data_IF_106007227237
#
_entry.id   IF_106007227237
#
_cell.length_a   1.000
_cell.length_b   1.000
_cell.length_c   1.000
_cell.angle_alpha   90.00
_cell.angle_beta   90.00
_cell.angle_gamma   90.00
#
_symmetry.space_group_name_H-M   'P 1'
#
loop_
_entity.id
_entity.type
_entity.pdbx_description
1 polymer ?
#
# COMPACT_ATOMS: atom_id res chain seq x y z
N UNK A 1 16.78 13.47 -28.95
CA UNK A 1 17.59 12.73 -28.12
C UNK A 1 17.16 12.71 -26.80
N UNK A 2 16.67 11.48 -26.16
CA UNK A 2 16.27 11.29 -24.87
C UNK A 2 17.72 10.74 -23.85
N UNK A 3 17.75 11.35 -22.52
CA UNK A 3 18.97 10.63 -21.89
C UNK A 3 19.11 9.57 -22.12
N UNK A 4 20.03 8.63 -22.17
CA UNK A 4 19.84 7.19 -22.45
C UNK A 4 19.59 7.02 -20.61
N UNK A 5 19.17 5.71 -20.67
CA UNK A 5 18.26 5.00 -19.97
C UNK A 5 19.66 4.22 -18.68
N UNK A 6 19.74 4.18 -17.59
CA UNK A 6 20.86 3.63 -16.94
C UNK A 6 20.72 1.93 -16.55
N UNK A 7 22.00 1.86 -17.02
CA UNK A 7 22.05 0.19 -17.00
C UNK A 7 21.30 -0.59 -15.51
N UNK A 8 20.57 -1.41 -15.64
CA UNK A 8 20.07 -2.33 -14.44
C UNK A 8 21.29 -3.56 -14.19
N UNK A 9 21.83 -3.01 -12.81
CA UNK A 9 22.95 -4.02 -12.36
C UNK A 9 22.23 -5.14 -11.64
N UNK A 10 21.24 -5.60 -11.02
CA UNK A 10 20.77 -6.40 -10.23
C UNK A 10 20.02 -7.07 -11.57
N UNK A 11 20.08 -8.25 -11.34
CA UNK A 11 19.75 -9.55 -12.12
C UNK A 11 18.81 -10.57 -11.67
N UNK A 12 17.81 -9.86 -11.08
CA UNK A 12 16.50 -10.28 -10.72
C UNK A 12 15.26 -10.69 -11.29
N UNK A 13 14.46 -11.61 -11.07
CA UNK A 13 13.31 -11.95 -12.09
C UNK A 13 12.38 -10.07 -12.04
N UNK A 14 12.68 -9.53 -10.94
CA UNK A 14 11.97 -8.19 -11.89
C UNK A 14 12.60 -6.83 -12.39
N UNK A 15 14.13 -7.19 -12.31
CA UNK A 15 14.78 -6.51 -13.43
C UNK A 15 14.85 -7.05 -14.83
N UNK A 16 14.95 -8.46 -15.00
CA UNK A 16 14.47 -9.03 -16.15
C UNK A 16 13.01 -8.55 -16.69
N UNK A 17 12.16 -8.49 -16.12
CA UNK A 17 10.81 -8.37 -16.39
C UNK A 17 10.69 -6.78 -16.70
N UNK A 18 11.81 -5.98 -16.32
CA UNK A 18 11.68 -4.13 -16.69
C UNK A 18 12.72 -4.40 -18.01
N UNK A 19 13.03 -5.24 -18.41
CA UNK A 19 14.43 -5.44 -19.66
C UNK A 19 13.24 -6.11 -20.72
N UNK A 20 12.71 -6.70 -20.27
CA UNK A 20 11.71 -7.22 -21.35
C UNK A 20 10.49 -5.98 -21.78
N UNK A 21 10.30 -5.21 -20.95
CA UNK A 21 9.34 -3.61 -21.20
C UNK A 21 10.20 -3.01 -21.97
N UNK A 22 11.30 -2.74 -21.32
CA UNK A 22 12.10 -2.18 -22.30
C UNK A 22 12.45 -2.35 -23.94
N UNK A 23 12.62 -3.89 -24.04
CA UNK A 23 12.79 -4.37 -25.19
C UNK A 23 11.77 -4.03 -26.11
N UNK A 24 10.15 -4.14 -25.49
CA UNK A 24 9.00 -4.08 -26.64
C UNK A 24 9.05 -2.74 -26.42
N UNK A 25 9.24 -1.68 -25.61
CA UNK A 25 9.35 -0.04 -26.22
C UNK A 25 10.45 -0.03 -27.32
N UNK A 26 11.49 -0.93 -27.43
CA UNK A 26 12.64 -0.86 -28.45
C UNK A 26 12.31 -1.08 -29.90
N UNK A 27 11.48 -2.16 -29.50
CA UNK A 27 10.81 -2.78 -30.95
C UNK A 27 10.33 -2.62 -31.88
N UNK A 28 9.11 -1.23 -31.20
CA UNK A 28 7.94 -0.95 -31.60
C UNK A 28 8.08 0.98 -31.63
N UNK A 29 9.04 1.22 -32.86
CA UNK A 29 9.55 2.57 -32.76
C UNK A 29 10.27 3.20 -31.85
N UNK A 30 11.23 2.39 -30.27
CA UNK A 30 11.94 3.55 -29.88
C UNK A 30 10.80 4.89 -29.06
N UNK A 31 9.71 4.59 -29.04
CA UNK A 31 8.90 5.10 -27.78
C UNK A 31 9.67 6.31 -26.42
N UNK A 32 9.64 7.63 -26.68
CA UNK A 32 10.68 8.45 -25.57
C UNK A 32 9.54 8.06 -24.54
N UNK A 33 9.94 8.19 -23.47
CA UNK A 33 8.95 8.49 -22.04
C UNK A 33 7.47 9.54 -22.45
N UNK A 34 8.27 10.27 -22.97
CA UNK A 34 7.50 12.19 -23.17
C UNK A 34 6.59 11.14 -24.44
N UNK A 35 7.01 10.63 -25.79
CA UNK A 35 5.27 10.12 -26.38
C UNK A 35 4.92 9.03 -25.61
N UNK A 36 5.36 8.14 -24.47
CA UNK A 36 4.39 7.26 -24.02
C UNK A 36 3.38 8.08 -23.01
N UNK A 37 3.86 9.09 -22.11
CA UNK A 37 3.21 10.10 -21.71
C UNK A 37 2.23 10.44 -22.25
N UNK A 38 2.54 10.86 -23.31
CA UNK A 38 1.54 11.61 -24.34
C UNK A 38 0.15 10.64 -24.90
N UNK A 39 0.59 9.24 -25.27
CA UNK A 39 -0.22 8.09 -25.15
C UNK A 39 -0.86 7.57 -24.09
N UNK A 40 -0.43 7.85 -22.96
CA UNK A 40 -1.22 6.62 -22.06
C UNK A 40 -1.46 8.03 -21.25
N UNK A 41 -2.38 7.67 -19.76
CA UNK A 41 -2.77 8.41 -18.64
C UNK A 41 -1.94 8.68 -17.59
N UNK A 42 -0.62 8.25 -17.92
CA UNK A 42 0.58 8.59 -17.00
C UNK A 42 1.61 9.39 -17.09
N UNK A 43 1.99 9.53 -15.96
CA UNK A 43 3.44 10.46 -15.82
C UNK A 43 5.03 9.81 -16.77
N UNK A 44 5.60 11.00 -16.85
CA UNK A 44 6.95 10.55 -17.25
C UNK A 44 7.39 9.64 -15.91
N UNK A 45 7.79 10.43 -14.96
CA UNK A 45 8.27 9.75 -13.79
C UNK A 45 8.11 8.43 -13.63
N UNK A 46 6.45 7.93 -13.48
CA UNK A 46 5.74 6.70 -13.55
C UNK A 46 6.13 5.66 -13.94
N UNK A 47 6.14 5.96 -15.50
CA UNK A 47 6.86 5.16 -16.65
C UNK A 47 8.50 5.11 -16.53
N UNK A 48 9.09 5.76 -16.22
CA UNK A 48 10.78 5.57 -16.65
C UNK A 48 10.75 4.77 -15.00
N UNK A 49 10.09 4.79 -13.59
CA UNK A 49 10.20 3.70 -12.88
C UNK A 49 9.50 2.42 -12.87
N UNK A 50 8.56 2.21 -13.62
CA UNK A 50 8.10 1.08 -14.49
C UNK A 50 8.71 0.45 -15.14
N UNK A 51 9.76 1.16 -15.52
CA UNK A 51 10.58 0.49 -16.53
C UNK A 51 12.10 0.43 -15.66
N UNK A 52 12.47 1.02 -14.33
CA UNK A 52 13.69 0.80 -13.89
C UNK A 52 14.11 -0.57 -13.48
N UNK A 53 13.34 -1.31 -13.56
CA UNK A 53 13.69 -3.03 -12.36
C UNK A 53 13.99 -2.77 -11.13
N UNK A 54 13.56 -1.65 -10.53
CA UNK A 54 14.14 -1.44 -9.23
C UNK A 54 12.60 -2.34 -8.55
N UNK A 55 11.35 -2.51 -8.90
CA UNK A 55 9.95 -2.77 -7.90
C UNK A 55 9.05 -3.37 -9.11
N UNK A 56 8.01 -4.68 -9.00
CA UNK A 56 7.39 -4.78 -10.11
C UNK A 56 6.32 -3.93 -9.75
N UNK A 57 5.91 -2.87 -11.29
CA UNK A 57 5.24 -2.19 -11.46
C UNK A 57 3.45 -2.30 -11.28
N UNK A 58 2.93 -1.72 -11.41
CA UNK A 58 1.29 -1.88 -11.02
C UNK A 58 0.59 -2.37 -12.41
N UNK A 59 -0.19 -3.18 -12.42
CA UNK A 59 -0.85 -3.99 -13.73
C UNK A 59 -1.33 -2.89 -14.52
N UNK A 60 -2.16 -1.79 -14.10
CA UNK A 60 -2.27 -1.10 -14.59
C UNK A 60 -1.21 -0.46 -15.86
N UNK A 61 -0.23 0.13 -15.01
CA UNK A 61 0.91 0.82 -15.69
C UNK A 61 2.02 -0.51 -16.76
N UNK A 62 2.03 -1.28 -16.49
CA UNK A 62 2.49 -2.26 -17.28
C UNK A 62 1.34 -2.43 -18.66
N UNK A 63 -0.16 -2.75 -18.72
CA UNK A 63 -0.59 -2.58 -19.46
C UNK A 63 -0.70 -1.09 -20.50
N UNK A 64 -0.83 -0.37 -20.34
CA UNK A 64 -0.59 0.86 -20.54
C UNK A 64 0.61 1.33 -21.41
N UNK A 65 1.80 0.48 -20.80
CA UNK A 65 3.01 0.63 -21.69
C UNK A 65 2.79 -0.09 -22.68
N UNK A 66 2.18 -1.54 -22.50
CA UNK A 66 2.25 -2.19 -23.49
C UNK A 66 1.28 -1.83 -24.82
N UNK A 67 0.46 -1.49 -24.45
CA UNK A 67 -0.91 -1.11 -25.44
C UNK A 67 -0.02 0.39 -25.97
N UNK A 68 0.30 1.24 -25.34
CA UNK A 68 0.98 2.53 -26.18
C UNK A 68 2.12 1.68 -27.52
N UNK A 69 2.85 0.59 -27.00
CA UNK A 69 4.17 -0.04 -27.73
C UNK A 69 3.39 -1.01 -28.71
N UNK A 70 2.44 -1.19 -28.86
CA UNK A 70 1.80 -1.93 -29.51
C UNK A 70 1.91 -3.65 -29.53
N UNK A 71 2.14 -4.22 -27.94
CA UNK A 71 2.39 -5.35 -27.45
C UNK A 71 0.94 -5.84 -27.15
N UNK A 72 0.75 -7.15 -26.91
CA UNK A 72 -0.28 -8.19 -26.70
C UNK A 72 -0.97 -7.38 -25.20
N UNK A 73 -1.77 -7.01 -24.67
CA UNK A 73 -1.96 -6.78 -23.35
C UNK A 73 -2.84 -7.98 -22.16
N UNK A 74 -3.23 -9.49 -23.40
CA UNK A 74 -3.54 -10.54 -22.77
C UNK A 74 -2.33 -11.05 -22.33
N UNK A 75 -0.71 -11.72 -22.84
CA UNK A 75 0.17 -12.23 -22.89
C UNK A 75 0.72 -11.54 -21.62
N UNK A 76 0.96 -10.16 -21.35
CA UNK A 76 1.43 -9.51 -20.46
C UNK A 76 0.93 -9.58 -19.21
N UNK A 77 -0.04 -9.17 -19.46
CA UNK A 77 -1.39 -9.57 -17.92
C UNK A 77 -0.96 -11.01 -17.22
N UNK A 78 -1.11 -12.26 -18.11
CA UNK A 78 -0.37 -13.36 -17.39
C UNK A 78 1.23 -13.84 -17.19
N UNK A 79 2.02 -12.99 -17.82
CA UNK A 79 3.05 -12.88 -17.46
C UNK A 79 3.57 -12.10 -16.10
N UNK A 80 2.66 -10.79 -16.31
CA UNK A 80 2.55 -10.13 -14.48
C UNK A 80 1.81 -10.71 -13.72
N UNK A 81 0.45 -11.54 -13.70
CA UNK A 81 -0.01 -12.37 -12.72
C UNK A 81 1.27 -13.52 -12.20
N UNK A 82 1.55 -14.36 -13.27
CA UNK A 82 2.70 -15.28 -12.63
C UNK A 82 3.96 -14.65 -11.78
N UNK A 83 4.55 -13.26 -12.26
CA UNK A 83 5.56 -12.74 -11.49
C UNK A 83 5.31 -12.25 -10.15
N UNK A 84 3.88 -11.75 -10.10
CA UNK A 84 3.09 -11.27 -8.48
C UNK A 84 3.00 -12.86 -7.92
N UNK A 85 2.64 -14.14 -8.49
CA UNK A 85 2.35 -15.20 -7.71
C UNK A 85 3.53 -15.76 -7.28
N UNK A 86 4.91 -15.34 -8.25
CA UNK A 86 6.11 -16.12 -7.72
C UNK A 86 6.33 -15.09 -6.65
N UNK A 87 6.54 -14.06 -6.64
CA UNK A 87 6.59 -12.98 -5.63
C UNK A 87 5.82 -13.20 -4.41
N UNK A 88 4.94 -13.39 -4.18
CA UNK A 88 4.14 -14.06 -3.38
C UNK A 88 4.02 -15.62 -2.93
N UNK A 89 4.54 -16.27 -3.83
CA UNK A 89 5.00 -17.68 -3.20
C UNK A 89 6.59 -17.48 -3.09
N UNK A 90 7.49 -17.11 -3.21
CA UNK A 90 8.74 -17.37 -2.54
C UNK A 90 8.38 -18.18 -1.68
N UNK A 91 8.97 -19.71 -1.37
CA UNK A 91 8.96 -20.18 -0.04
C UNK A 91 9.92 -19.30 0.56
N UNK A 92 9.97 -18.48 1.23
CA UNK A 92 10.80 -18.08 2.38
C UNK A 92 11.35 -19.43 3.24
N UNK A 93 12.49 -19.84 2.64
CA UNK A 93 13.83 -21.00 3.31
C UNK A 93 14.01 -20.35 4.71
N UNK A 94 13.67 -18.74 5.09
CA UNK A 94 14.11 -18.45 5.97
C UNK A 94 13.49 -19.95 6.97
N UNK A 95 13.70 -20.05 8.26
CA UNK A 95 13.12 -20.79 9.04
C UNK A 95 11.70 -19.67 9.57
N UNK A 96 10.76 -20.64 9.39
CA UNK A 96 9.01 -19.01 9.71
C UNK A 96 10.12 -18.93 11.22
N UNK A 97 10.36 -17.46 11.18
CA UNK A 97 10.76 -16.71 12.26
C UNK A 97 9.50 -16.70 13.47
N UNK A 98 10.28 -17.69 14.42
CA UNK A 98 8.58 -17.99 15.30
C UNK A 98 7.74 -17.05 15.21
N UNK A 99 6.49 -17.71 14.93
CA UNK A 99 5.40 -16.77 15.09
C UNK A 99 5.21 -15.61 16.23
N UNK A 100 4.91 -14.87 15.76
CA UNK A 100 5.53 -13.20 17.22
C UNK A 100 3.90 -13.78 17.92
N UNK A 101 4.85 -13.75 19.16
CA UNK A 101 3.63 -14.54 20.46
C UNK A 101 2.34 -13.48 20.31
N UNK A 102 1.27 -13.69 20.12
CA UNK A 102 -0.02 -12.74 20.09
C UNK A 102 0.06 -12.58 21.36
N UNK A 103 0.86 -10.96 21.42
CA UNK A 103 0.68 -9.84 22.43
C UNK A 103 0.51 -8.88 22.29
N UNK A 104 -0.01 -8.20 23.12
CA UNK A 104 -0.28 -6.42 23.18
C UNK A 104 1.08 -6.10 22.25
N UNK A 105 1.04 -5.14 21.42
CA UNK A 105 1.96 -4.53 20.56
C UNK A 105 2.60 -5.98 19.50
N UNK A 106 2.50 -7.00 19.14
CA UNK A 106 2.24 -7.12 18.19
C UNK A 106 1.85 -7.04 16.79
N UNK A 107 3.06 -6.82 15.54
CA UNK A 107 2.03 -7.09 14.55
C UNK A 107 1.23 -7.21 14.01
N UNK A 108 0.35 -7.59 13.16
CA UNK A 108 -1.13 -7.82 13.42
C UNK A 108 -1.02 -9.54 12.15
N UNK A 109 0.01 -8.75 10.79
CA UNK A 109 0.49 -10.05 10.13
C UNK A 109 1.51 -10.95 10.89
N UNK A 110 2.48 -10.52 11.29
CA UNK A 110 3.56 -11.54 12.16
C UNK A 110 3.02 -12.02 13.02
N UNK A 111 1.65 -11.80 13.85
CA UNK A 111 0.89 -12.83 14.84
C UNK A 111 0.02 -13.89 14.26
N UNK A 112 -0.35 -13.85 12.97
CA UNK A 112 -1.02 -14.35 12.42
C UNK A 112 -2.31 -13.79 12.24
N UNK A 113 -2.46 -12.57 12.67
CA UNK A 113 -4.07 -12.20 12.92
C UNK A 113 -4.82 -11.76 12.31
N UNK A 114 -3.73 -11.26 10.88
CA UNK A 114 -4.58 -10.79 9.60
C UNK A 114 -5.48 -12.14 8.91
N UNK A 115 -5.10 -13.31 9.33
CA UNK A 115 -5.91 -14.46 7.90
C UNK A 115 -7.39 -14.49 8.34
N UNK A 116 -7.92 -14.23 9.54
CA UNK A 116 -8.73 -14.36 10.06
C UNK A 116 -10.02 -12.67 10.70
N UNK A 117 -9.14 -11.72 10.47
CA UNK A 117 -9.28 -10.62 10.72
C UNK A 117 -10.51 -9.94 9.71
N UNK A 118 -11.78 -9.45 10.84
CA UNK A 118 -12.86 -8.61 10.13
C UNK A 118 -12.60 -7.28 10.60
N UNK A 119 -13.46 -6.52 10.11
CA UNK A 119 -13.72 -4.99 10.17
C UNK A 119 -14.99 -4.93 11.44
N UNK A 120 -14.65 -4.65 12.29
CA UNK A 120 -15.98 -4.47 13.53
C UNK A 120 -16.74 -3.33 13.22
N UNK A 121 -15.65 -2.12 13.17
CA UNK A 121 -16.33 -0.93 12.94
C UNK A 121 -15.77 -0.11 12.40
N UNK A 122 -16.13 0.74 11.22
CA UNK A 122 -15.26 2.13 10.47
C UNK A 122 -16.05 3.25 10.65
N UNK A 123 -15.05 4.24 10.57
CA UNK A 123 -15.37 5.39 10.30
C UNK A 123 -14.69 6.20 9.69
N UNK A 124 -15.49 7.28 8.80
CA UNK A 124 -14.92 8.10 7.36
C UNK A 124 -14.39 9.50 8.07
N UNK A 125 -13.18 9.74 7.44
CA UNK A 125 -12.61 11.14 8.12
C UNK A 125 -12.18 11.74 7.00
N UNK A 126 -13.11 12.88 7.01
CA UNK A 126 -13.28 14.24 6.10
C UNK A 126 -12.12 15.31 6.82
N UNK A 127 -12.06 16.15 5.55
CA UNK A 127 -10.89 17.23 5.33
C UNK A 127 -12.41 18.29 5.40
N UNK A 128 -12.52 18.65 6.66
CA UNK A 128 -13.89 20.11 7.09
C UNK A 128 -13.55 21.05 5.86
N UNK A 129 -12.24 21.35 5.91
CA UNK A 129 -12.13 22.82 5.12
C UNK A 129 -12.18 22.46 3.69
N UNK A 130 -12.10 21.27 3.50
CA UNK A 130 -12.12 21.59 2.01
C UNK A 130 -13.32 20.59 1.60
N UNK A 131 -14.24 19.80 2.28
CA UNK A 131 -15.52 19.10 2.56
C UNK A 131 -15.13 17.89 1.57
N UNK A 132 -13.82 17.28 1.99
CA UNK A 132 -12.92 15.83 0.90
C UNK A 132 -13.04 14.99 2.09
N UNK A 133 -13.77 13.86 1.78
CA UNK A 133 -13.70 12.88 2.48
C UNK A 133 -11.98 12.35 2.29
N UNK A 134 -10.98 11.71 3.28
CA UNK A 134 -9.70 11.79 3.08
C UNK A 134 -9.32 10.19 2.91
N UNK A 135 -10.28 9.49 4.08
CA UNK A 135 -10.14 7.76 3.84
C UNK A 135 -11.37 7.68 5.32
N UNK A 136 -11.19 6.30 5.85
CA UNK A 136 -11.34 5.93 6.88
C UNK A 136 -10.63 5.15 7.87
N UNK A 137 -10.83 5.02 8.86
CA UNK A 137 -10.37 4.12 9.91
C UNK A 137 -11.53 3.27 10.61
N UNK A 138 -10.61 2.01 10.59
CA UNK A 138 -11.12 1.31 11.38
C UNK A 138 -10.94 -0.09 11.87
N UNK A 139 -11.45 -0.32 12.89
CA UNK A 139 -11.35 -1.46 14.00
C UNK A 139 -10.89 -2.98 13.99
N UNK A 140 -10.14 -3.48 13.41
CA UNK A 140 -9.92 -4.68 13.15
C UNK A 140 -9.98 -5.82 13.77
N UNK A 141 -10.77 -6.74 13.91
CA UNK A 141 -10.78 -7.76 15.02
C UNK A 141 -10.61 -9.36 14.31
N UNK A 142 -9.59 -10.22 14.91
CA UNK A 142 -8.99 -11.67 14.93
C UNK A 142 -9.85 -12.45 15.78
N UNK A 143 -11.02 -12.90 15.47
CA UNK A 143 -11.54 -14.11 16.29
C UNK A 143 -11.15 -14.96 16.92
N UNK A 144 -10.06 -15.61 16.11
CA UNK A 144 -9.27 -16.71 16.39
C UNK A 144 -8.05 -15.95 17.65
N UNK A 145 -7.53 -15.34 17.49
CA UNK A 145 -6.47 -14.77 18.08
C UNK A 145 -6.94 -13.94 19.26
N UNK A 146 -8.45 -13.49 19.73
CA UNK A 146 -8.80 -12.81 20.24
C UNK A 146 -8.25 -10.98 20.38
N UNK A 147 -7.07 -10.32 19.10
CA UNK A 147 -6.46 -9.38 19.08
C UNK A 147 -7.08 -8.45 18.18
N UNK A 148 -6.94 -7.21 18.24
CA UNK A 148 -7.68 -5.82 17.28
C UNK A 148 -6.58 -4.95 17.17
N UNK A 149 -7.00 -4.26 16.06
CA UNK A 149 -5.72 -3.28 15.52
C UNK A 149 -6.49 -2.15 15.30
N UNK A 150 -5.92 -1.22 15.07
CA UNK A 150 -6.68 0.17 14.32
C UNK A 150 -5.87 0.09 12.71
N UNK A 151 -7.03 0.04 11.84
CA UNK A 151 -6.37 0.06 10.20
C UNK A 151 -6.83 1.54 9.61
N UNK A 152 -6.04 2.26 8.66
CA UNK A 152 -6.45 3.33 8.31
C UNK A 152 -6.52 3.00 6.52
N UNK A 153 -7.90 3.20 5.59
CA UNK A 153 -7.66 3.23 4.28
C UNK A 153 -7.52 4.98 3.90
N UNK A 154 -6.87 5.02 3.11
CA UNK A 154 -7.05 6.33 2.16
C UNK A 154 -7.50 5.78 0.93
N UNK A 155 -8.43 7.52 0.86
CA UNK A 155 -9.59 7.23 -0.35
C UNK A 155 -8.51 7.75 -1.81
N UNK A 156 -9.05 7.87 -3.18
CA UNK A 156 -8.41 8.50 -3.53
C UNK A 156 -8.43 9.99 -3.78
N UNK A 157 -8.91 11.02 -3.32
CA UNK A 157 -8.73 12.38 -2.76
C UNK A 157 -7.52 12.67 -2.32
N UNK A 158 -6.98 11.50 -1.05
CA UNK A 158 -5.74 11.73 -0.10
C UNK A 158 -4.64 11.48 -1.39
N UNK A 159 -4.73 10.51 -1.98
CA UNK A 159 -3.83 9.89 -2.91
C UNK A 159 -3.52 10.98 -4.44
N UNK A 160 -4.45 11.82 -4.34
CA UNK A 160 -4.35 13.17 -5.01
C UNK A 160 -3.46 14.19 -4.26
N UNK A 161 -3.68 14.51 -3.08
CA UNK A 161 -3.02 15.44 -2.53
C UNK A 161 -1.64 14.47 -2.07
N UNK A 162 -1.65 13.21 -1.54
CA UNK A 162 0.28 12.85 -1.54
C UNK A 162 0.86 12.78 -2.49
N UNK A 163 0.49 12.97 -4.25
CA UNK A 163 0.42 13.54 -5.04
C UNK A 163 1.32 14.51 -4.95
N UNK A 164 1.13 15.37 -4.53
CA UNK A 164 1.54 16.99 -4.28
C UNK A 164 2.14 17.28 -3.21
N UNK A 165 1.96 16.97 -2.09
CA UNK A 165 2.48 17.29 -0.72
C UNK A 165 2.68 16.14 0.24
N UNK A 166 3.56 16.21 1.20
CA UNK A 166 4.10 15.59 2.21
C UNK A 166 2.95 15.01 3.25
N UNK A 167 2.58 13.59 3.24
CA UNK A 167 1.45 13.59 3.90
C UNK A 167 1.76 12.47 5.07
N UNK A 168 2.02 12.41 5.88
CA UNK A 168 2.14 11.61 7.34
C UNK A 168 0.37 10.57 7.82
N UNK A 169 0.21 9.23 7.98
CA UNK A 169 -0.80 8.98 8.67
C UNK A 169 -0.18 8.99 10.16
N UNK A 170 -1.04 9.38 10.67
CA UNK A 170 -0.74 8.56 12.45
C UNK A 170 -1.94 7.70 12.84
N UNK A 171 -1.83 6.26 12.97
CA UNK A 171 -2.75 5.23 13.24
C UNK A 171 -3.04 4.80 14.50
N UNK A 172 -3.96 5.01 15.59
CA UNK A 172 -3.72 4.66 17.04
C UNK A 172 -5.22 3.47 17.20
N UNK A 173 -4.60 2.78 18.28
CA UNK A 173 -5.44 1.63 18.77
C UNK A 173 -5.55 2.49 20.79
N UNK A 174 -6.51 2.20 21.01
CA UNK A 174 -6.68 2.49 22.38
C UNK A 174 -7.40 1.28 23.37
N UNK A 175 -7.15 0.75 24.47
CA UNK A 175 -7.97 0.07 25.36
C UNK A 175 -8.67 0.94 26.94
N UNK A 176 -9.43 0.48 26.86
CA UNK A 176 -10.32 1.15 27.64
C UNK A 176 -10.28 0.94 29.42
N UNK A 177 -9.37 -0.57 29.44
CA UNK A 177 -9.31 -1.19 30.74
C UNK A 177 -7.86 -0.84 31.32
N UNK A 178 -7.23 -0.04 30.86
CA UNK A 178 -5.91 -0.17 31.27
C UNK A 178 -4.81 1.38 30.35
N UNK A 179 -6.01 2.01 29.84
CA UNK A 179 -4.87 3.04 28.48
C UNK A 179 -4.01 2.58 27.38
N UNK A 180 -4.04 1.39 27.47
CA UNK A 180 -2.93 0.87 26.92
C UNK A 180 -2.94 1.27 25.55
N UNK A 181 -2.03 1.89 24.73
CA UNK A 181 -1.93 2.07 23.16
C UNK A 181 -1.03 1.50 22.23
N UNK A 182 -1.68 1.64 21.29
CA UNK A 182 -0.42 1.56 20.27
C UNK A 182 -0.91 2.51 18.55
N UNK A 183 0.52 3.06 18.26
CA UNK A 183 0.34 3.94 17.23
C UNK A 183 1.45 3.70 16.83
N UNK A 184 0.81 3.56 15.18
CA UNK A 184 2.18 4.40 14.16
C UNK A 184 1.91 5.45 13.84
N UNK A 185 3.27 6.16 12.87
CA UNK A 185 2.86 7.29 12.82
C UNK A 185 4.18 7.49 11.87
N UNK A 186 3.27 7.15 10.05
CA UNK A 186 4.36 7.02 8.75
C UNK A 186 3.79 7.74 7.70
N UNK A 187 5.07 8.36 6.75
CA UNK A 187 4.47 8.66 5.07
C UNK A 187 3.36 7.99 4.68
N UNK A 188 2.50 8.71 4.12
CA UNK A 188 1.42 8.03 3.20
C UNK A 188 1.87 6.96 2.09
N UNK A 189 1.87 5.59 1.62
CA UNK A 189 2.72 4.68 1.22
C UNK A 189 1.48 4.26 0.17
N UNK A 190 0.07 5.14 -0.46
CA UNK A 190 -0.93 5.19 -1.01
C UNK A 190 -1.72 3.51 -0.61
N UNK A 191 -1.35 2.79 0.68
CA UNK A 191 -1.90 1.62 1.29
C UNK A 191 -2.21 2.07 2.39
N UNK A 192 -3.00 0.73 2.80
CA UNK A 192 -3.21 0.57 4.49
C UNK A 192 -2.27 0.86 5.17
N UNK A 193 -2.60 1.72 6.37
CA UNK A 193 -1.57 1.81 7.42
C UNK A 193 -2.54 1.22 8.46
N UNK A 194 -1.44 0.27 9.43
CA UNK A 194 -2.14 0.12 10.90
C UNK A 194 -0.98 -0.12 11.86
N UNK A 195 -1.81 -0.57 12.78
CA UNK A 195 -0.92 0.34 14.31
C UNK A 195 -0.82 -1.33 14.52
N UNK A 196 -0.01 -1.62 15.38
CA UNK A 196 0.14 -2.80 16.56
C UNK A 196 -0.77 -3.87 17.45
N UNK A 197 -1.25 -5.02 17.39
CA UNK A 197 -2.17 -5.67 18.18
C UNK A 197 -2.62 -5.13 19.40
N UNK A 198 -3.75 -4.84 20.35
CA UNK A 198 -3.97 -4.90 21.63
C UNK A 198 -4.92 -6.02 21.66
N UNK A 199 -4.63 -6.93 22.58
CA UNK A 199 -5.49 -7.81 23.28
C UNK A 199 -6.92 -7.32 23.76
N UNK A 200 -8.10 -8.19 23.23
CA UNK A 200 -9.42 -7.54 23.33
C UNK A 200 -10.12 -8.04 24.85
N UNK A 201 -9.54 -7.50 25.56
CA UNK A 201 -9.78 -8.15 26.57
C UNK A 201 -10.98 -7.14 27.30
N UNK A 202 -11.30 -5.92 26.64
CA UNK A 202 -11.84 -4.97 27.26
C UNK A 202 -12.76 -3.85 25.80
N UNK A 203 -13.29 -3.10 25.78
CA UNK A 203 -13.96 -2.09 25.14
C UNK A 203 -12.10 -1.38 23.92
N UNK A 204 -12.52 -1.46 22.76
CA UNK A 204 -11.18 -0.83 22.28
C UNK A 204 -12.03 0.30 21.08
N UNK A 205 -10.97 1.54 20.91
CA UNK A 205 -11.09 2.63 20.16
C UNK A 205 -9.77 3.06 19.27
N UNK A 206 -10.37 2.77 17.80
CA UNK A 206 -9.17 3.07 16.47
C UNK A 206 -9.75 4.59 16.57
N UNK A 207 -8.54 5.19 16.09
CA UNK A 207 -7.97 6.68 15.60
C UNK A 207 -6.97 6.70 14.67
N UNK A 208 -7.39 7.72 13.80
CA UNK A 208 -6.50 8.21 12.31
C UNK A 208 -6.68 9.55 12.69
N UNK A 209 -5.30 9.97 12.56
CA UNK A 209 -4.85 11.30 12.04
C UNK A 209 -4.38 11.88 10.67
N UNK A 210 -4.38 12.35 9.80
CA UNK A 210 -4.09 13.03 8.85
C UNK A 210 -2.94 14.35 8.93
N UNK A 211 -1.84 14.16 9.05
CA UNK A 211 -1.30 15.42 8.76
C UNK A 211 -0.55 15.64 7.18
N UNK A 212 -0.44 17.30 6.98
CA UNK A 212 -0.22 17.51 5.89
C UNK A 212 1.10 18.54 5.84
N UNK A 213 1.79 18.52 5.41
CA UNK A 213 2.74 19.66 5.33
C UNK A 213 3.28 19.78 6.83
N UNK A 214 3.54 18.90 7.74
CA UNK A 214 3.43 19.27 9.27
C UNK A 214 2.11 19.54 10.04
N UNK A 215 0.96 19.99 9.00
CA UNK A 215 -0.11 20.47 10.29
C UNK A 215 -1.10 19.29 10.18
N UNK A 216 -1.93 18.84 11.20
CA UNK A 216 -2.45 18.27 11.17
C UNK A 216 -4.08 18.50 10.51
N UNK A 217 -4.78 18.13 9.69
CA UNK A 217 -5.82 18.96 8.51
C UNK A 217 -6.86 18.06 8.62
N UNK A 218 -7.24 16.28 9.43
CA UNK A 218 -8.14 15.79 9.29
C UNK A 218 -7.72 14.59 10.59
N UNK A 219 -9.07 14.09 11.54
CA UNK A 219 -8.88 13.06 12.39
C UNK A 219 -10.01 12.38 12.42
N UNK A 220 -10.04 11.40 12.83
CA UNK A 220 -11.28 11.02 13.25
C UNK A 220 -11.08 9.38 14.09
N UNK A 221 -12.20 8.97 14.72
CA UNK A 221 -11.88 7.86 15.75
C UNK A 221 -13.27 7.20 15.75
N UNK A 222 -13.19 5.78 15.56
CA UNK A 222 -14.18 4.96 15.81
C UNK A 222 -14.96 5.37 17.82
N UNK A 223 -16.20 5.23 17.89
CA UNK A 223 -16.50 5.14 19.05
C UNK A 223 -15.94 3.67 19.41
N UNK A 224 -15.93 3.73 21.13
CA UNK A 224 -15.74 2.71 21.88
C UNK A 224 -16.54 1.25 21.81
N UNK A 225 -15.48 0.27 21.42
CA UNK A 225 -16.38 -0.82 20.60
C UNK A 225 -15.77 -2.28 21.73
N UNK A 226 -16.67 -2.94 21.96
CA UNK A 226 -16.45 -4.44 22.84
C UNK A 226 -16.35 -5.47 21.80
N UNK A 227 -15.25 -6.07 21.10
CA UNK A 227 -15.22 -6.97 20.31
C UNK A 227 -15.39 -8.34 20.95
N UNK A 228 -16.37 -9.12 20.28
CA UNK A 228 -16.47 -10.43 20.93
C UNK A 228 -17.55 -11.51 19.86
#
# INVERSE_FOLDING_TARGET
>A
MGRPEKPIEIIDEVAAFAIELRALKAAHGSLTYRDLAARTHYSRTTLAEATAGKKLPSLPVVLAIVRACGGDPGLWQARWEKMRQRAANVPILLPALPEQEVADGAEPEAAGCGTDAATAIARKIAWPERRLNLGQVELRYSARQGAAWARFEGYGSLDHLAGQREVEIEVEIVRESDDRRCAVREAYCFDYHWCDILLSSARLRAAARIVVDGNLVAEGSTPWFAVG
#
